data_IF_278111011827
#
_entry.id   IF_278111011827
#
_cell.length_a   1.000
_cell.length_b   1.000
_cell.length_c   1.000
_cell.angle_alpha   90.00
_cell.angle_beta   90.00
_cell.angle_gamma   90.00
#
_symmetry.space_group_name_H-M   'P 1'
#
loop_
_entity.id
_entity.type
_entity.pdbx_description
1 polymer ?
#
# COMPACT_ATOMS: atom_id res chain seq x y z
N UNK A 1 -12.35 57.72 -12.65
CA UNK A 1 -10.95 57.11 -13.56
C UNK A 1 -9.66 57.22 -12.91
N UNK A 2 -9.61 57.34 -11.58
CA UNK A 2 -8.64 58.07 -10.69
C UNK A 2 -7.66 57.01 -9.98
N UNK A 3 -8.09 55.71 -9.50
CA UNK A 3 -7.87 54.83 -8.47
C UNK A 3 -6.64 53.72 -9.42
N UNK A 4 -6.24 54.05 -10.73
CA UNK A 4 -5.32 53.11 -11.53
C UNK A 4 -4.09 53.86 -11.01
N UNK A 5 -3.45 54.69 -11.27
CA UNK A 5 -2.46 55.34 -11.08
C UNK A 5 -1.76 54.58 -9.34
N UNK A 6 -2.63 55.18 -8.24
CA UNK A 6 -2.54 54.79 -6.92
C UNK A 6 -2.18 53.00 -7.04
N UNK A 7 -3.23 52.51 -7.20
CA UNK A 7 -2.82 51.39 -7.25
C UNK A 7 -1.78 50.56 -7.82
N UNK A 8 -1.25 51.23 -8.61
CA UNK A 8 -0.03 50.59 -9.61
C UNK A 8 1.19 50.99 -8.96
N UNK A 9 1.22 52.19 -8.50
CA UNK A 9 2.53 52.90 -7.51
C UNK A 9 2.24 52.26 -5.93
N UNK A 10 1.23 52.01 -5.51
CA UNK A 10 1.43 50.83 -4.22
C UNK A 10 1.76 49.34 -4.71
N UNK A 11 1.46 48.59 -6.10
CA UNK A 11 1.86 47.72 -6.60
C UNK A 11 3.25 47.60 -6.59
N UNK A 12 4.18 48.80 -7.39
CA UNK A 12 5.39 48.53 -7.95
C UNK A 12 6.26 49.03 -6.73
N UNK A 13 5.50 49.59 -5.51
CA UNK A 13 6.30 49.89 -4.19
C UNK A 13 7.08 48.47 -3.51
N UNK A 14 5.25 47.29 -3.51
CA UNK A 14 5.39 46.42 -2.94
C UNK A 14 6.36 45.22 -3.27
N UNK A 15 5.83 45.42 -4.96
CA UNK A 15 6.98 44.34 -5.67
C UNK A 15 8.45 44.64 -5.51
N UNK A 16 8.95 46.38 -5.61
CA UNK A 16 10.28 46.17 -5.28
C UNK A 16 10.39 45.81 -3.59
N UNK A 17 9.83 45.84 -2.59
CA UNK A 17 10.30 45.09 -1.24
C UNK A 17 10.46 43.66 -1.08
N UNK A 18 9.05 43.29 -2.17
CA UNK A 18 9.72 41.94 -2.13
C UNK A 18 10.70 41.49 -3.09
N UNK A 19 11.51 42.24 -3.65
CA UNK A 19 12.60 41.78 -4.82
C UNK A 19 13.55 42.31 -3.52
N UNK A 20 13.45 43.12 -3.37
CA UNK A 20 14.72 43.37 -2.43
C UNK A 20 15.15 42.37 -1.01
N UNK A 21 13.95 41.72 -0.31
CA UNK A 21 14.20 41.01 1.20
C UNK A 21 14.21 39.57 0.29
N UNK A 22 13.48 39.32 -0.90
CA UNK A 22 14.28 37.96 -1.82
C UNK A 22 15.70 37.71 -2.19
N UNK A 23 16.17 38.59 -3.01
CA UNK A 23 17.60 39.02 -3.00
C UNK A 23 18.42 39.15 -1.83
N UNK A 24 18.22 39.93 -0.73
CA UNK A 24 18.74 39.62 0.56
C UNK A 24 18.87 38.35 0.65
N UNK A 25 17.26 37.66 1.06
CA UNK A 25 17.97 35.98 1.42
C UNK A 25 18.59 35.10 0.33
N UNK A 26 18.63 35.28 -0.80
CA UNK A 26 19.68 34.45 -2.08
C UNK A 26 20.99 35.03 -2.24
N UNK A 27 21.26 36.69 -1.33
CA UNK A 27 22.79 36.49 -1.24
C UNK A 27 23.71 35.64 -1.15
N UNK A 28 23.30 35.03 0.45
CA UNK A 28 24.12 34.07 0.51
C UNK A 28 24.09 32.75 0.02
N UNK A 29 23.64 32.56 -0.49
CA UNK A 29 23.16 30.85 -1.25
C UNK A 29 23.83 30.82 -2.88
N UNK A 30 24.62 29.61 -3.06
CA UNK A 30 24.86 29.26 -4.15
C UNK A 30 23.91 28.99 -5.50
N UNK A 31 24.12 29.45 -6.76
CA UNK A 31 22.92 29.30 -7.47
C UNK A 31 22.45 27.78 -7.52
N UNK A 32 23.11 26.51 -7.22
CA UNK A 32 22.28 25.67 -7.44
C UNK A 32 21.86 25.05 -6.32
N UNK A 33 22.24 25.54 -5.15
CA UNK A 33 21.15 25.79 -4.20
C UNK A 33 19.74 26.34 -4.26
N UNK A 34 19.47 27.27 -4.58
CA UNK A 34 18.42 28.51 -5.06
C UNK A 34 17.80 27.30 -6.02
N UNK A 35 18.43 26.46 -7.06
CA UNK A 35 17.29 25.40 -7.98
C UNK A 35 16.80 24.24 -7.56
N UNK A 36 18.09 23.68 -6.51
CA UNK A 36 17.40 22.43 -5.65
C UNK A 36 16.46 22.73 -5.13
N UNK A 37 16.53 23.94 -3.81
CA UNK A 37 15.28 24.89 -3.12
C UNK A 37 14.24 24.78 -3.79
N UNK A 38 14.27 25.51 -4.49
CA UNK A 38 13.06 25.68 -5.73
C UNK A 38 12.30 24.14 -6.01
N UNK A 39 13.02 23.57 -7.03
CA UNK A 39 12.37 22.25 -7.18
C UNK A 39 12.01 21.39 -6.01
N UNK A 40 12.81 21.52 -5.36
CA UNK A 40 12.27 20.54 -4.01
C UNK A 40 10.80 21.38 -3.66
N UNK A 41 10.76 22.89 -3.45
CA UNK A 41 9.37 23.64 -2.89
C UNK A 41 8.52 23.02 -4.10
N UNK A 42 8.84 23.23 -5.22
CA UNK A 42 7.69 22.90 -6.27
C UNK A 42 7.09 21.21 -6.54
N UNK A 43 7.76 20.26 -5.82
CA UNK A 43 8.07 19.26 -5.66
C UNK A 43 7.11 18.80 -4.49
N UNK A 44 7.11 19.31 -3.84
CA UNK A 44 6.46 18.99 -2.56
C UNK A 44 5.25 20.04 -2.52
N UNK A 45 5.14 20.69 -3.02
CA UNK A 45 3.87 21.46 -3.52
C UNK A 45 2.96 20.45 -4.37
N UNK A 46 3.40 19.67 -5.06
CA UNK A 46 2.80 19.06 -6.11
C UNK A 46 2.20 17.74 -5.07
N UNK A 47 3.33 17.20 -4.02
CA UNK A 47 2.53 16.22 -3.19
C UNK A 47 1.55 16.42 -2.27
N UNK A 48 1.67 17.91 -1.79
CA UNK A 48 0.42 18.54 -0.86
C UNK A 48 -0.66 18.52 -1.72
N UNK A 49 -0.57 18.77 -2.68
CA UNK A 49 -2.17 19.48 -3.74
C UNK A 49 -2.05 17.76 -4.03
N UNK A 50 -2.08 16.76 -4.77
CA UNK A 50 -1.64 15.46 -4.71
C UNK A 50 -2.99 14.69 -3.47
N UNK A 51 -2.07 14.85 -1.92
CA UNK A 51 -2.58 14.68 -0.87
C UNK A 51 -4.31 15.15 -0.83
N UNK A 52 -4.39 16.35 -0.70
CA UNK A 52 -5.38 16.98 -0.37
C UNK A 52 -6.34 16.48 -1.52
N UNK A 53 -5.87 16.83 -2.93
CA UNK A 53 -7.17 16.56 -4.08
C UNK A 53 -7.37 14.64 -3.60
N UNK A 54 -6.47 14.04 -3.78
CA UNK A 54 -6.55 12.44 -4.02
C UNK A 54 -7.33 11.85 -2.68
N UNK A 55 -7.67 12.24 -2.08
CA UNK A 55 -8.11 11.95 -0.17
C UNK A 55 -7.55 10.25 -0.06
N UNK A 56 -5.90 9.89 -0.68
CA UNK A 56 -5.49 8.84 -0.76
C UNK A 56 -4.72 9.33 0.59
N UNK A 57 -4.61 8.64 1.34
CA UNK A 57 -3.69 8.78 3.08
C UNK A 57 -2.49 8.58 2.26
N UNK A 58 -1.30 9.46 2.80
CA UNK A 58 0.22 9.42 2.33
C UNK A 58 0.41 8.20 3.12
N UNK A 59 0.01 7.97 4.41
CA UNK A 59 0.32 6.94 5.19
C UNK A 59 -0.10 5.57 4.72
N UNK A 60 -0.98 5.15 3.65
CA UNK A 60 -1.02 4.27 2.99
C UNK A 60 -0.39 3.84 2.03
N UNK A 61 0.26 4.55 1.35
CA UNK A 61 1.12 4.45 -0.09
C UNK A 61 2.47 4.24 1.06
N UNK A 62 2.79 4.75 1.89
CA UNK A 62 4.16 4.60 2.07
C UNK A 62 4.10 2.98 3.18
N UNK A 63 2.83 2.77 3.80
CA UNK A 63 2.37 1.40 4.47
C UNK A 63 2.64 0.43 3.12
N UNK A 64 2.38 0.12 2.20
CA UNK A 64 2.44 -0.49 0.67
C UNK A 64 3.96 -0.26 0.18
N UNK A 65 4.33 0.77 0.31
CA UNK A 65 5.69 0.50 -0.38
C UNK A 65 6.33 0.19 -0.01
N UNK A 66 7.12 0.50 1.42
CA UNK A 66 7.49 -0.26 2.45
C UNK A 66 7.14 -2.01 2.57
N UNK A 67 5.81 -1.95 3.01
CA UNK A 67 5.59 -3.21 2.60
C UNK A 67 5.94 -4.11 1.59
N UNK A 68 6.06 -3.26 0.28
CA UNK A 68 6.49 -4.02 -0.80
C UNK A 68 7.58 -4.29 -1.05
N UNK A 69 8.79 -3.04 0.29
CA UNK A 69 9.72 -3.06 0.04
C UNK A 69 10.25 -4.43 1.07
N UNK A 70 9.66 -4.49 1.82
CA UNK A 70 10.11 -5.39 3.39
C UNK A 70 9.75 -7.25 2.75
N UNK A 71 8.78 -7.18 1.93
CA UNK A 71 8.60 -8.24 1.72
C UNK A 71 9.30 -8.83 0.38
N UNK A 72 10.31 -8.09 -0.11
CA UNK A 72 11.16 -8.78 -0.77
C UNK A 72 12.61 -8.94 -0.38
N UNK A 73 12.64 -8.55 0.71
CA UNK A 73 13.78 -9.28 1.92
C UNK A 73 13.60 -10.92 1.95
N UNK A 74 14.80 -11.74 1.78
CA UNK A 74 14.63 -13.24 1.91
C UNK A 74 13.88 -13.44 3.31
N UNK A 75 14.53 -13.04 4.43
CA UNK A 75 14.11 -13.29 5.98
C UNK A 75 12.49 -12.72 6.27
N UNK A 76 11.82 -11.65 5.40
CA UNK A 76 10.20 -11.95 5.58
C UNK A 76 9.60 -12.76 4.68
N UNK A 77 9.68 -13.08 3.75
CA UNK A 77 9.52 -14.32 2.98
C UNK A 77 9.37 -15.50 3.58
N UNK A 78 10.62 -15.84 4.68
CA UNK A 78 10.55 -17.24 5.24
C UNK A 78 9.48 -16.85 6.45
N UNK A 79 9.48 -15.61 6.69
CA UNK A 79 8.27 -15.69 7.85
C UNK A 79 7.01 -16.08 7.86
N UNK A 80 7.00 -14.98 6.60
CA UNK A 80 5.51 -15.58 6.10
C UNK A 80 5.60 -16.72 5.39
N UNK A 81 6.14 -17.24 4.87
CA UNK A 81 5.74 -18.73 4.31
C UNK A 81 5.74 -19.88 5.95
N UNK A 82 6.53 -19.57 6.72
CA UNK A 82 6.51 -20.37 7.57
C UNK A 82 5.14 -19.93 8.48
N UNK A 83 4.26 -19.09 8.64
CA UNK A 83 3.10 -18.67 8.94
C UNK A 83 2.39 -19.28 8.17
N UNK A 84 2.09 -19.62 7.02
CA UNK A 84 1.45 -20.04 6.11
C UNK A 84 1.30 -21.39 6.07
N UNK A 85 2.50 -22.15 6.31
CA UNK A 85 2.47 -23.57 6.50
C UNK A 85 1.56 -23.68 7.79
N UNK A 86 1.82 -22.62 8.71
CA UNK A 86 1.57 -23.02 9.67
C UNK A 86 0.02 -22.69 9.78
N UNK A 87 -0.84 -21.91 9.22
CA UNK A 87 -2.02 -22.04 8.74
C UNK A 87 -2.90 -22.89 8.03
N UNK A 88 -2.04 -23.16 6.84
CA UNK A 88 -2.63 -24.81 6.44
C UNK A 88 -2.37 -26.08 7.17
N UNK A 89 -1.57 -26.39 8.01
CA UNK A 89 -1.06 -27.40 8.86
C UNK A 89 -2.65 -26.91 9.76
N UNK A 90 -3.10 -26.12 10.45
CA UNK A 90 -4.13 -25.68 11.32
C UNK A 90 -5.60 -26.39 10.45
N UNK A 91 -5.54 -25.62 9.44
CA UNK A 91 -6.69 -25.76 8.42
C UNK A 91 -6.73 -27.18 7.82
N UNK A 92 -5.48 -27.95 7.87
CA UNK A 92 -5.83 -29.41 7.52
C UNK A 92 -5.91 -30.00 8.34
N UNK A 93 -5.69 -29.85 9.75
CA UNK A 93 -6.25 -30.47 10.76
C UNK A 93 -7.71 -30.23 11.28
N UNK A 94 -8.51 -29.20 10.87
CA UNK A 94 -9.43 -28.42 11.33
C UNK A 94 -10.53 -29.13 10.34
N UNK A 95 -10.38 -29.57 8.99
CA UNK A 95 -10.94 -30.39 7.97
C UNK A 95 -11.14 -31.64 8.15
N UNK A 96 -10.23 -32.11 8.44
CA UNK A 96 -9.84 -33.99 9.32
C UNK A 96 -9.95 -34.17 10.28
N UNK A 97 -10.58 -33.53 11.12
CA UNK A 97 -11.26 -34.03 12.28
C UNK A 97 -12.47 -35.33 12.38
N UNK A 98 -12.70 -35.35 11.52
CA UNK A 98 -13.78 -36.20 11.12
C UNK A 98 -13.53 -37.17 9.71
N UNK A 99 -12.57 -37.22 9.11
CA UNK A 99 -11.85 -37.73 8.17
C UNK A 99 -10.45 -37.80 8.24
N UNK A 100 -10.60 -39.62 8.59
CA UNK A 100 -9.17 -40.26 8.81
C UNK A 100 -8.59 -40.31 7.67
N UNK A 101 -9.03 -40.49 6.60
CA UNK A 101 -8.35 -40.80 5.20
C UNK A 101 -7.43 -39.83 4.60
N UNK A 102 -8.10 -38.75 5.41
CA UNK A 102 -7.38 -37.07 4.48
C UNK A 102 -7.46 -37.41 3.03
N UNK A 103 -8.19 -38.31 2.30
CA UNK A 103 -8.22 -38.32 0.56
C UNK A 103 -9.21 -37.20 0.82
N UNK A 104 -8.76 -36.11 -0.77
CA UNK A 104 -10.08 -35.13 -1.03
C UNK A 104 -10.59 -35.96 -2.45
N UNK A 105 -11.14 -36.64 -2.74
CA UNK A 105 -11.97 -37.17 -3.81
C UNK A 105 -12.14 -35.98 -4.58
N UNK A 106 -10.99 -36.13 -5.96
CA UNK A 106 -10.88 -35.10 -6.80
C UNK A 106 -11.30 -34.99 -8.18
N UNK A 107 -11.47 -36.75 -8.31
CA UNK A 107 -12.18 -37.19 -9.53
C UNK A 107 -13.13 -38.09 -9.01
N UNK A 108 -14.10 -38.06 -10.00
CA UNK A 108 -15.71 -38.71 -10.02
C UNK A 108 -14.84 -40.06 -10.33
N UNK A 109 -15.69 -41.13 -9.83
CA UNK A 109 -15.67 -42.52 -9.70
C UNK A 109 -16.27 -42.90 -11.21
N UNK A 110 -15.25 -44.02 -11.80
CA UNK A 110 -15.87 -44.31 -13.32
C UNK A 110 -17.36 -45.32 -13.34
N UNK A 111 -17.68 -45.66 -12.36
CA UNK A 111 -18.71 -46.70 -11.71
C UNK A 111 -19.48 -46.26 -10.51
N UNK A 112 -20.63 -45.96 -10.29
CA UNK A 112 -21.16 -45.60 -9.59
C UNK A 112 -21.33 -47.17 -8.25
N UNK A 113 -20.98 -46.34 -6.83
CA UNK A 113 -20.47 -47.53 -5.76
C UNK A 113 -22.06 -48.07 -5.45
N UNK A 114 -21.93 -49.62 -4.89
CA UNK A 114 -23.37 -49.95 -5.17
C UNK A 114 -23.83 -49.48 -3.36
N UNK A 115 -25.18 -50.03 -3.34
CA UNK A 115 -25.73 -49.38 -2.41
C UNK A 115 -25.67 -49.96 -1.01
N UNK A 116 -24.74 -51.52 -0.89
CA UNK A 116 -23.93 -51.89 0.80
C UNK A 116 -22.72 -51.17 0.51
N UNK A 117 -22.00 -50.60 -0.37
CA UNK A 117 -20.17 -49.28 -0.23
C UNK A 117 -21.04 -48.47 0.58
N UNK A 118 -21.77 -48.15 0.02
CA UNK A 118 -21.98 -46.35 0.30
C UNK A 118 -22.46 -47.10 2.30
N UNK A 119 -23.42 -47.79 2.02
CA UNK A 119 -23.91 -48.00 3.72
C UNK A 119 -22.99 -48.24 4.69
N UNK A 120 -22.00 -49.21 4.01
CA UNK A 120 -20.42 -49.10 4.72
C UNK A 120 -19.58 -48.53 4.84
N UNK A 121 -19.34 -47.31 3.79
CA UNK A 121 -18.68 -46.00 4.04
C UNK A 121 -19.49 -45.40 5.19
N UNK A 122 -20.49 -45.03 5.00
CA UNK A 122 -21.19 -44.09 5.86
C UNK A 122 -21.36 -44.50 7.52
N UNK A 123 -21.41 -45.71 7.47
CA UNK A 123 -20.97 -46.50 8.79
C UNK A 123 -19.71 -46.29 9.48
N UNK A 124 -19.01 -45.73 8.39
CA UNK A 124 -17.32 -46.01 9.02
C UNK A 124 -17.37 -44.81 9.74
N UNK A 125 -18.10 -43.48 9.02
CA UNK A 125 -18.19 -41.73 9.80
C UNK A 125 -18.94 -41.68 10.86
N UNK A 126 -19.71 -42.65 10.51
CA UNK A 126 -20.94 -42.51 12.04
C UNK A 126 -20.32 -43.09 13.13
N UNK A 127 -19.61 -44.02 13.02
CA UNK A 127 -19.38 -44.77 14.19
C UNK A 127 -18.13 -43.88 15.00
N UNK A 128 -17.85 -42.85 14.38
CA UNK A 128 -16.35 -41.88 15.03
C UNK A 128 -16.81 -40.84 15.79
#
# INVERSE_FOLDING_TARGET
>A
MENVPLVRNILEHYLRSIRLQLNQSCNDKEPWQIIAYTFASTCLAGLIYHIIYENRIPALLSKEFVFRRIRKLPWMKRKIENQLLEARRVFENDIHKCDPDKIFHTTLPESGYGEDEIVSMATEYSTM
#
